data_IF_792182989746
#
_entry.id   IF_792182989746
#
_cell.length_a   1.000
_cell.length_b   1.000
_cell.length_c   1.000
_cell.angle_alpha   90.00
_cell.angle_beta   90.00
_cell.angle_gamma   90.00
#
_symmetry.space_group_name_H-M   'P 1'
#
loop_
_entity.id
_entity.type
_entity.pdbx_description
1 polymer ?
#
# COMPACT_ATOMS: atom_id res chain seq x y z
N UNK A 1 12.35 -7.80 6.47
CA UNK A 1 11.30 -8.34 4.86
C UNK A 1 10.74 -6.75 4.91
N UNK A 2 10.57 -6.41 3.39
CA UNK A 2 9.89 -4.85 3.27
C UNK A 2 8.28 -4.80 3.29
N UNK A 3 7.49 -5.27 3.90
CA UNK A 3 6.09 -5.43 4.32
C UNK A 3 5.16 -4.07 4.06
N UNK A 4 5.75 -3.26 3.12
CA UNK A 4 5.40 -1.84 3.30
C UNK A 4 5.11 -1.51 1.57
N UNK A 5 4.17 -0.75 0.90
CA UNK A 5 3.92 -0.14 -0.33
C UNK A 5 4.81 1.54 0.19
N UNK A 6 5.75 2.07 -0.40
CA UNK A 6 6.25 3.03 -0.74
C UNK A 6 5.88 4.09 -1.59
N UNK A 7 5.14 5.53 -1.18
CA UNK A 7 4.73 6.46 -2.15
C UNK A 7 5.61 7.35 -2.25
N UNK A 8 6.14 7.72 -3.27
CA UNK A 8 7.59 8.72 -3.54
C UNK A 8 6.70 9.59 -4.95
N UNK A 9 7.47 10.53 -4.26
CA UNK A 9 7.27 11.80 -5.80
C UNK A 9 7.86 11.12 -6.94
N UNK A 10 7.28 11.07 -7.84
CA UNK A 10 7.64 10.60 -9.30
C UNK A 10 9.14 11.51 -9.60
N UNK A 11 8.77 12.94 -9.60
CA UNK A 11 10.22 13.92 -10.39
C UNK A 11 11.57 13.79 -9.46
N UNK A 12 11.34 14.17 -7.75
CA UNK A 12 12.17 14.02 -6.72
C UNK A 12 12.62 12.95 -6.61
N UNK A 13 11.85 11.76 -6.60
CA UNK A 13 12.33 10.40 -5.75
C UNK A 13 12.05 10.38 -4.40
N UNK A 14 11.46 11.48 -3.91
CA UNK A 14 11.43 12.13 -2.37
C UNK A 14 10.08 11.34 -1.84
N UNK A 15 10.56 10.57 -0.93
CA UNK A 15 9.62 9.70 0.39
C UNK A 15 8.67 10.48 0.66
N UNK A 16 7.04 9.84 0.30
CA UNK A 16 6.29 10.70 0.53
C UNK A 16 5.46 10.30 1.90
N UNK A 17 5.27 9.20 1.96
CA UNK A 17 4.49 8.08 2.88
C UNK A 17 4.59 7.19 2.51
N UNK A 18 4.16 5.84 2.88
CA UNK A 18 3.98 4.20 3.08
C UNK A 18 2.70 3.67 3.92
N UNK A 19 2.39 2.86 2.83
CA UNK A 19 1.19 2.12 3.84
C UNK A 19 1.74 0.70 3.77
N UNK A 20 0.50 -0.35 4.96
CA UNK A 20 0.74 -1.21 4.99
C UNK A 20 1.39 -1.91 6.19
N UNK A 21 1.73 -3.63 6.80
CA UNK A 21 2.22 -3.70 7.78
C UNK A 21 2.36 -5.34 7.47
N UNK A 22 3.48 -5.89 8.40
CA UNK A 22 3.54 -7.79 8.12
C UNK A 22 2.19 -8.05 8.31
N UNK A 23 1.94 -9.23 7.15
CA UNK A 23 0.69 -10.29 8.22
C UNK A 23 -0.09 -10.55 6.96
N UNK A 24 -1.25 -11.19 7.60
CA UNK A 24 -2.58 -11.72 5.92
C UNK A 24 -3.42 -11.32 6.74
N UNK A 25 -3.91 -9.84 6.76
CA UNK A 25 -5.02 -9.01 7.27
C UNK A 25 -5.03 -8.09 6.09
N UNK A 26 -6.08 -7.86 5.34
CA UNK A 26 -6.29 -6.54 4.61
C UNK A 26 -5.28 -5.58 4.77
N UNK A 27 -4.67 -5.04 3.81
CA UNK A 27 -3.75 -4.12 3.93
C UNK A 27 -2.33 -4.76 4.72
N UNK A 28 -2.11 -5.48 5.14
CA UNK A 28 -0.87 -6.15 5.47
C UNK A 28 -0.44 -6.87 4.08
N UNK A 29 1.14 -7.17 4.38
CA UNK A 29 1.74 -7.67 3.32
C UNK A 29 2.97 -8.77 4.21
N UNK A 30 3.11 -10.07 3.20
CA UNK A 30 4.19 -10.88 3.67
C UNK A 30 4.85 -10.89 2.55
N UNK A 31 4.55 -10.91 0.94
CA UNK A 31 5.78 -11.15 0.40
C UNK A 31 5.02 -10.38 -1.20
N UNK A 32 5.07 -9.05 -0.97
CA UNK A 32 4.79 -8.54 -2.47
C UNK A 32 5.67 -8.36 -3.06
N UNK A 33 4.90 -8.72 -4.78
CA UNK A 33 6.09 -8.43 -5.90
C UNK A 33 5.99 -7.66 -6.80
N UNK A 34 4.69 -7.32 -6.86
CA UNK A 34 3.94 -6.90 -7.84
C UNK A 34 2.93 -5.65 -7.69
N UNK A 35 3.27 -4.45 -8.25
CA UNK A 35 2.41 -3.41 -7.93
C UNK A 35 1.78 -3.03 -9.64
N UNK A 36 0.35 -2.77 -9.58
CA UNK A 36 -0.15 -2.11 -10.56
C UNK A 36 -1.15 -0.67 -10.34
N UNK A 37 -1.57 0.06 -11.18
CA UNK A 37 -2.51 1.32 -11.39
C UNK A 37 -3.17 1.11 -12.30
N UNK A 38 -4.49 1.34 -12.10
CA UNK A 38 -6.07 1.42 -13.17
C UNK A 38 -5.83 3.03 -13.43
N UNK A 39 -6.60 2.86 -14.58
CA UNK A 39 -7.00 4.80 -15.00
C UNK A 39 -7.90 5.24 -13.86
N UNK A 40 -8.23 5.16 -13.31
CA UNK A 40 -8.85 5.76 -11.92
C UNK A 40 -7.53 5.87 -10.38
N UNK A 41 -6.96 5.49 -10.76
CA UNK A 41 -5.91 5.30 -9.87
C UNK A 41 -5.82 4.61 -8.56
N UNK A 42 -6.46 3.56 -8.64
CA UNK A 42 -6.32 2.50 -7.65
C UNK A 42 -5.08 1.67 -7.92
N UNK A 43 -4.59 1.09 -6.76
CA UNK A 43 -3.41 0.56 -6.68
C UNK A 43 -4.03 -1.04 -6.32
N UNK A 44 -3.28 -1.62 -7.20
CA UNK A 44 -3.27 -3.53 -7.49
C UNK A 44 -1.92 -3.62 -6.97
N UNK A 45 -2.35 -5.06 -5.53
CA UNK A 45 -0.63 -5.28 -4.96
C UNK A 45 -0.93 -7.02 -5.67
N UNK A 46 0.26 -7.64 -5.84
CA UNK A 46 -0.12 -9.33 -5.73
C UNK A 46 1.55 -9.70 -4.91
N UNK A 47 0.35 -10.43 -4.31
CA UNK A 47 2.01 -11.02 -3.24
C UNK A 47 2.49 -12.46 -3.84
N UNK A 48 3.51 -12.90 -3.65
CA UNK A 48 3.81 -14.28 -4.01
C UNK A 48 4.23 -15.21 -2.72
N UNK A 49 4.65 -16.94 -3.54
CA UNK A 49 5.14 -17.54 -2.37
C UNK A 49 3.75 -17.69 -1.53
N UNK A 50 4.14 -17.55 -0.27
CA UNK A 50 2.81 -17.65 0.88
C UNK A 50 1.78 -16.62 1.32
N UNK A 51 2.05 -15.05 0.46
CA UNK A 51 1.14 -14.63 0.30
C UNK A 51 -0.06 -14.97 -0.24
N UNK A 52 0.30 -15.34 -1.58
CA UNK A 52 -0.58 -15.98 -2.73
C UNK A 52 -2.10 -15.04 -2.74
N UNK A 53 -1.89 -14.08 -2.84
CA UNK A 53 -3.17 -13.24 -3.02
C UNK A 53 -3.05 -11.40 -3.73
N UNK A 54 -3.79 -11.37 -4.11
CA UNK A 54 -4.17 -10.02 -4.76
C UNK A 54 -4.88 -8.80 -4.03
N UNK A 55 -4.70 -7.93 -3.52
CA UNK A 55 -5.20 -6.58 -2.90
C UNK A 55 -5.77 -5.65 -3.70
N UNK A 56 -6.70 -5.15 -3.84
CA UNK A 56 -7.25 -3.79 -4.27
C UNK A 56 -7.15 -2.84 -3.54
N UNK A 57 -6.35 -1.64 -3.94
CA UNK A 57 -6.29 -0.14 -2.91
C UNK A 57 -7.15 1.08 -3.46
N UNK A 58 -8.38 1.44 -3.42
CA UNK A 58 -9.30 2.21 -4.00
C UNK A 58 -8.60 3.54 -3.78
N UNK A 59 -8.39 4.29 -4.46
CA UNK A 59 -7.76 5.24 -4.67
C UNK A 59 -8.84 6.95 -3.71
N UNK A 60 -8.57 7.20 -3.21
CA UNK A 60 -9.63 8.46 -2.75
C UNK A 60 -9.35 9.58 -2.85
N UNK A 61 -8.08 9.83 -3.67
CA UNK A 61 -7.38 11.06 -3.67
C UNK A 61 -6.14 11.59 -2.33
N UNK A 62 -5.77 12.61 -2.42
CA UNK A 62 -4.53 12.34 -1.71
C UNK A 62 -5.00 13.52 -0.54
N UNK A 63 -4.97 12.96 0.32
CA UNK A 63 -5.11 13.42 1.33
C UNK A 63 -4.01 14.35 2.14
N UNK A 64 -4.21 14.90 3.34
CA UNK A 64 -2.65 15.23 4.22
C UNK A 64 -1.92 13.97 4.53
N UNK A 65 -0.55 13.85 4.65
CA UNK A 65 0.30 12.82 5.23
C UNK A 65 0.26 13.62 6.56
N UNK A 66 -0.29 12.87 7.65
CA UNK A 66 -0.31 12.99 9.18
C UNK A 66 0.85 12.07 9.79
N UNK A 67 1.44 11.18 9.36
CA UNK A 67 2.36 10.32 9.51
C UNK A 67 3.48 9.27 8.34
N UNK A 68 4.63 9.72 8.86
CA UNK A 68 5.43 8.90 7.70
C UNK A 68 4.61 7.41 6.96
N UNK A 69 3.79 6.56 8.15
CA UNK A 69 3.30 5.20 8.37
C UNK A 69 1.90 5.77 8.24
N UNK A 70 1.07 5.46 7.34
CA UNK A 70 -0.41 5.36 7.61
C UNK A 70 -0.23 3.81 7.41
N UNK A 71 -1.09 3.04 8.59
CA UNK A 71 -1.21 2.01 8.45
C UNK A 71 -1.82 1.20 7.57
N UNK A 72 -2.27 0.32 7.37
CA UNK A 72 -3.38 -0.53 6.38
C UNK A 72 -4.63 0.22 6.97
N UNK A 73 -5.53 0.52 5.84
CA UNK A 73 -6.61 1.15 5.95
C UNK A 73 -7.50 -0.14 5.86
N UNK A 74 -7.38 -0.43 7.60
CA UNK A 74 -8.58 -1.69 7.17
C UNK A 74 -9.44 -1.16 8.33
N UNK A 75 -10.88 -1.58 8.00
CA UNK A 75 -11.92 -0.81 8.98
C UNK A 75 -11.77 -1.12 10.78
N UNK A 76 -11.60 0.26 11.47
CA UNK A 76 -11.52 0.51 12.80
C UNK A 76 -9.99 0.75 12.80
N UNK A 77 -9.83 2.10 13.73
CA UNK A 77 -11.26 3.15 14.67
C UNK A 77 -11.15 4.32 14.17
N UNK A 78 -12.50 4.88 13.99
CA UNK A 78 -12.03 6.53 13.81
C UNK A 78 -11.15 7.10 15.10
#
# INVERSE_FOLDING_TARGET
>A
MNERVHILDRASLEFRTSFGVGGRYPGHFREVGSVAVDEAGNVYTAEHGQGRRIQKFTNLGMGPVTAEHQGALYPGSQ
#
